data_IF_197078354671
#
_entry.id   IF_197078354671
#
_cell.length_a   1.000
_cell.length_b   1.000
_cell.length_c   1.000
_cell.angle_alpha   90.00
_cell.angle_beta   90.00
_cell.angle_gamma   90.00
#
_symmetry.space_group_name_H-M   'P 1'
#
loop_
_entity.id
_entity.type
_entity.pdbx_description
1 polymer ?
#
# COMPACT_ATOMS: atom_id res chain seq x y z
N UNK A 1 31.07 -45.80 -27.00
CA UNK A 1 30.21 -44.55 -27.63
C UNK A 1 29.06 -44.78 -26.82
N UNK A 2 28.91 -44.05 -25.53
CA UNK A 2 27.95 -43.63 -24.40
C UNK A 2 26.68 -43.20 -25.09
N UNK A 3 25.80 -43.53 -24.75
CA UNK A 3 24.51 -42.86 -24.92
C UNK A 3 23.71 -43.37 -23.88
N UNK A 4 22.99 -42.64 -22.44
CA UNK A 4 22.00 -43.81 -21.89
C UNK A 4 20.62 -43.65 -21.73
N UNK A 5 20.02 -44.66 -22.36
CA UNK A 5 18.63 -44.56 -22.25
C UNK A 5 17.96 -44.48 -20.56
N UNK A 6 17.01 -43.90 -20.76
CA UNK A 6 16.38 -43.92 -19.09
C UNK A 6 16.26 -43.17 -18.49
N UNK A 7 16.34 -41.70 -18.44
CA UNK A 7 15.59 -40.85 -17.12
C UNK A 7 14.36 -40.74 -17.05
N UNK A 8 14.09 -41.59 -16.58
CA UNK A 8 12.42 -41.53 -15.80
C UNK A 8 12.87 -40.43 -14.93
N UNK A 9 12.36 -39.42 -14.86
CA UNK A 9 11.44 -38.34 -13.91
C UNK A 9 10.45 -37.79 -14.18
N UNK A 10 9.19 -38.61 -13.77
CA UNK A 10 7.94 -37.95 -13.28
C UNK A 10 8.29 -36.73 -11.75
N UNK A 11 7.94 -35.44 -12.57
CA UNK A 11 7.90 -34.72 -11.63
C UNK A 11 6.64 -33.82 -11.73
N UNK A 12 5.62 -33.84 -11.31
CA UNK A 12 4.61 -33.60 -11.26
C UNK A 12 4.34 -31.96 -11.41
N UNK A 13 3.38 -31.69 -12.27
CA UNK A 13 2.87 -30.10 -12.71
C UNK A 13 2.18 -30.29 -11.22
N UNK A 14 2.64 -29.38 -10.73
CA UNK A 14 1.78 -28.69 -9.17
C UNK A 14 1.08 -27.58 -10.15
N UNK A 15 -0.13 -27.95 -10.80
CA UNK A 15 -0.96 -26.98 -10.55
C UNK A 15 -1.55 -26.46 -9.99
N UNK A 16 -0.92 -25.55 -8.93
CA UNK A 16 -1.15 -24.72 -7.88
C UNK A 16 -2.87 -24.46 -8.19
N UNK A 17 -4.12 -24.82 -7.57
CA UNK A 17 -4.97 -24.53 -7.73
C UNK A 17 -5.07 -23.01 -6.81
N UNK A 18 -5.48 -22.12 -8.00
CA UNK A 18 -5.63 -20.91 -7.35
C UNK A 18 -6.81 -21.32 -5.84
N UNK A 19 -6.49 -21.26 -5.19
CA UNK A 19 -7.43 -21.48 -3.44
C UNK A 19 -8.64 -19.83 -4.08
N UNK A 20 -9.34 -20.45 -3.99
CA UNK A 20 -9.99 -19.53 -3.57
C UNK A 20 -10.32 -18.67 -2.64
N UNK A 21 -10.05 -17.76 -2.65
CA UNK A 21 -9.96 -16.72 -1.53
C UNK A 21 -11.12 -16.04 -1.12
N UNK A 22 -12.15 -16.71 -0.30
CA UNK A 22 -12.74 -15.84 -0.04
C UNK A 22 -12.87 -14.63 0.17
N UNK A 23 -13.48 -13.26 -0.09
CA UNK A 23 -13.27 -12.27 -0.11
C UNK A 23 -13.29 -11.90 1.73
N UNK A 24 -12.68 -11.06 2.23
CA UNK A 24 -12.75 -11.23 3.67
C UNK A 24 -14.19 -10.49 3.85
N UNK A 25 -14.97 -11.05 5.47
CA UNK A 25 -15.61 -9.60 5.49
C UNK A 25 -15.42 -8.30 5.30
N UNK A 26 -16.35 -7.47 4.69
CA UNK A 26 -16.33 -6.10 4.35
C UNK A 26 -15.43 -5.35 4.92
N UNK A 27 -16.14 -5.43 6.81
CA UNK A 27 -15.20 -4.64 8.03
C UNK A 27 -14.08 -5.23 7.87
N UNK A 28 -13.77 -6.68 7.54
CA UNK A 28 -12.30 -6.84 7.41
C UNK A 28 -11.06 -6.13 6.63
N UNK A 29 -11.73 -6.58 5.49
CA UNK A 29 -11.43 -5.64 3.99
C UNK A 29 -11.40 -4.34 4.74
N UNK A 30 -11.91 -3.77 4.64
CA UNK A 30 -12.22 -2.32 5.35
C UNK A 30 -10.71 -1.14 6.12
N UNK A 31 -11.07 -2.67 7.49
CA UNK A 31 -9.68 -2.31 8.25
C UNK A 31 -8.15 -2.93 7.73
N UNK A 32 -7.81 -3.75 6.95
CA UNK A 32 -6.80 -4.00 6.44
C UNK A 32 -6.55 -2.95 5.40
N UNK A 33 -7.40 -2.61 4.29
CA UNK A 33 -7.32 -1.50 3.76
C UNK A 33 -6.82 0.05 4.20
N UNK A 34 -7.30 0.14 5.80
CA UNK A 34 -6.97 1.45 6.27
C UNK A 34 -6.13 1.31 6.60
N UNK A 35 -4.99 -0.38 7.21
CA UNK A 35 -3.94 -0.46 7.99
C UNK A 35 -3.11 0.00 6.61
N UNK A 36 -2.83 -0.55 5.82
CA UNK A 36 -1.96 -0.53 4.72
C UNK A 36 -1.72 0.77 4.07
N UNK A 37 -3.20 1.22 4.30
CA UNK A 37 -2.87 2.96 3.78
C UNK A 37 -2.50 3.75 4.60
N UNK A 38 -2.45 3.96 5.84
CA UNK A 38 -2.10 4.35 6.97
C UNK A 38 -0.23 3.84 6.90
N UNK A 39 -0.18 2.61 6.66
CA UNK A 39 1.83 1.75 6.22
C UNK A 39 1.99 3.14 5.44
N UNK A 40 1.51 3.10 4.15
CA UNK A 40 2.00 3.73 3.00
C UNK A 40 1.90 5.09 3.40
N UNK A 41 1.46 5.76 4.51
CA UNK A 41 1.34 7.47 4.56
C UNK A 41 2.67 7.56 5.59
N UNK A 42 2.71 6.57 6.27
CA UNK A 42 3.60 6.41 7.47
C UNK A 42 5.24 6.39 6.57
N UNK A 43 5.06 5.88 5.74
CA UNK A 43 6.65 5.51 5.20
C UNK A 43 6.99 6.63 4.50
N UNK A 44 6.21 7.78 3.93
CA UNK A 44 6.17 8.26 3.30
C UNK A 44 6.78 9.89 3.78
N UNK A 45 5.84 9.49 5.10
CA UNK A 45 6.84 10.76 5.77
C UNK A 45 8.25 10.63 6.19
N UNK A 46 8.19 9.32 6.82
CA UNK A 46 9.51 9.12 7.43
C UNK A 46 10.76 9.01 5.79
N UNK A 47 10.20 8.66 4.72
CA UNK A 47 11.37 9.04 3.89
C UNK A 47 11.52 10.47 3.08
N UNK A 48 10.41 11.43 3.24
CA UNK A 48 10.48 12.69 3.17
C UNK A 48 11.46 13.56 4.78
N UNK A 49 11.20 13.10 5.57
CA UNK A 49 12.10 13.64 6.61
C UNK A 49 13.41 13.42 7.05
N UNK A 50 14.09 11.78 6.05
CA UNK A 50 15.44 11.38 6.23
C UNK A 50 15.73 11.72 4.61
N UNK A 51 15.15 12.97 4.40
CA UNK A 51 15.58 13.57 3.02
C UNK A 51 15.66 12.58 1.56
N UNK A 52 15.12 11.23 0.95
CA UNK A 52 15.40 9.98 0.85
C UNK A 52 14.27 10.39 -0.24
N UNK A 53 13.27 11.21 0.21
CA UNK A 53 12.52 11.76 -1.29
C UNK A 53 12.45 13.15 -0.99
N UNK A 54 12.29 14.03 -2.23
CA UNK A 54 11.90 15.08 -2.47
C UNK A 54 10.63 15.58 -2.37
N UNK A 55 10.20 17.42 -1.90
CA UNK A 55 9.19 17.17 -1.06
C UNK A 55 7.82 17.33 -2.39
N UNK A 56 8.24 17.55 -3.60
CA UNK A 56 7.80 17.25 -4.71
C UNK A 56 7.47 16.08 -4.84
N UNK A 57 8.72 15.14 -4.77
CA UNK A 57 7.86 13.23 -4.54
C UNK A 57 6.96 13.26 -3.48
N UNK A 58 7.06 13.79 -2.42
CA UNK A 58 6.38 13.38 -1.49
C UNK A 58 4.85 14.18 -1.18
N UNK A 59 4.48 15.31 -1.68
CA UNK A 59 3.24 15.97 -2.68
C UNK A 59 2.42 15.10 -3.34
N UNK A 60 3.19 14.28 -4.74
CA UNK A 60 2.64 13.95 -5.22
C UNK A 60 2.27 12.25 -4.27
N UNK A 61 3.12 11.24 -3.67
CA UNK A 61 3.09 10.46 -3.33
C UNK A 61 1.56 10.51 -2.43
N UNK A 62 2.09 11.26 -1.40
CA UNK A 62 0.59 11.88 -0.21
C UNK A 62 -0.82 12.00 -1.09
N UNK A 63 -0.74 12.95 -2.23
CA UNK A 63 -2.15 12.93 -3.08
C UNK A 63 -2.35 11.80 -3.63
N UNK A 64 -1.42 10.67 -3.99
CA UNK A 64 -1.97 9.77 -4.49
C UNK A 64 -2.73 8.79 -3.73
N UNK A 65 -2.00 8.70 -2.45
CA UNK A 65 -2.23 7.73 -1.51
C UNK A 65 -3.74 8.24 -0.63
N UNK A 66 -3.87 9.89 -0.60
CA UNK A 66 -4.88 10.14 -0.32
C UNK A 66 -6.14 9.74 -1.37
N UNK A 67 -5.83 9.98 -2.56
CA UNK A 67 -6.77 9.55 -3.55
C UNK A 67 -7.37 7.97 -3.45
N UNK A 68 -6.50 7.18 -3.26
CA UNK A 68 -6.69 6.12 -2.98
C UNK A 68 -7.60 5.44 -1.77
N UNK A 69 -7.27 5.94 -0.70
CA UNK A 69 -7.99 6.08 1.12
C UNK A 69 -9.13 7.00 0.13
N UNK A 70 -9.57 7.72 -0.61
CA UNK A 70 -10.74 8.43 -0.58
C UNK A 70 -11.68 7.27 -0.89
N UNK A 71 -10.70 6.69 -2.34
CA UNK A 71 -12.08 5.55 -3.06
C UNK A 71 -13.39 5.80 -3.22
N UNK A 72 -13.97 4.57 -3.62
CA UNK A 72 -15.52 4.79 -3.55
C UNK A 72 -15.60 4.15 -2.52
N UNK A 73 -15.74 3.61 -1.35
CA UNK A 73 -16.06 2.77 -0.03
C UNK A 73 -15.56 3.89 0.84
N UNK A 74 -14.40 4.23 1.02
CA UNK A 74 -13.77 4.92 2.95
C UNK A 74 -14.75 6.63 2.95
N UNK A 75 -14.47 7.05 1.85
CA UNK A 75 -14.81 8.56 1.70
C UNK A 75 -14.11 9.84 2.34
N UNK A 76 -13.88 10.61 2.35
CA UNK A 76 -13.70 12.13 3.20
C UNK A 76 -13.08 12.01 4.51
N UNK A 77 -13.81 11.44 5.29
CA UNK A 77 -13.57 11.03 6.32
C UNK A 77 -11.94 9.82 6.59
N UNK A 78 -12.42 9.36 6.00
CA UNK A 78 -10.93 8.02 6.06
C UNK A 78 -9.46 9.07 5.79
N UNK A 79 -9.82 9.74 4.92
CA UNK A 79 -8.87 10.48 4.30
C UNK A 79 -7.75 11.73 5.78
N UNK A 80 -9.52 12.02 6.24
CA UNK A 80 -8.97 13.26 7.54
C UNK A 80 -8.61 12.24 8.47
N UNK A 81 -8.43 10.93 8.48
CA UNK A 81 -8.49 10.38 10.31
C UNK A 81 -6.88 9.39 9.87
N UNK A 82 -6.67 9.20 8.49
CA UNK A 82 -4.75 8.96 7.79
C UNK A 82 -4.37 10.24 7.92
N UNK A 83 -4.88 11.62 7.27
CA UNK A 83 -3.70 12.86 7.62
C UNK A 83 -3.52 12.48 9.10
N UNK A 84 -4.51 13.23 10.01
CA UNK A 84 -4.43 13.39 11.50
C UNK A 84 -3.61 12.07 12.18
N UNK A 85 -3.79 11.03 11.48
CA UNK A 85 -2.83 9.31 12.65
C UNK A 85 -1.28 10.11 11.48
N UNK A 86 -1.08 10.30 10.60
CA UNK A 86 0.17 10.40 10.62
C UNK A 86 0.91 11.94 10.51
N UNK A 87 0.15 12.84 10.91
CA UNK A 87 0.58 14.11 11.33
C UNK A 87 0.99 14.32 12.93
N UNK A 88 0.20 13.55 13.85
CA UNK A 88 0.23 13.25 15.12
C UNK A 88 1.59 12.36 15.38
N UNK A 89 1.84 11.88 14.28
CA UNK A 89 3.35 10.80 14.27
C UNK A 89 4.34 11.78 14.18
N UNK A 90 4.27 12.70 13.24
CA UNK A 90 5.46 13.26 12.39
C UNK A 90 4.76 14.50 11.52
N UNK A 91 5.15 15.98 12.82
CA UNK A 91 4.37 17.22 12.51
C UNK A 91 5.15 17.99 11.22
N UNK A 92 6.38 17.71 10.79
CA UNK A 92 7.26 17.88 9.98
C UNK A 92 6.49 18.04 8.72
N UNK A 93 5.92 16.23 8.55
CA UNK A 93 5.62 15.65 6.87
C UNK A 93 4.51 16.95 7.16
N UNK A 94 3.40 17.69 7.31
CA UNK A 94 2.66 19.20 7.38
C UNK A 94 3.08 19.77 5.90
N UNK A 95 4.66 19.99 5.68
CA UNK A 95 4.76 20.84 4.46
C UNK A 95 4.54 20.07 3.00
N UNK A 96 4.32 18.98 2.68
CA UNK A 96 4.25 17.68 1.62
C UNK A 96 2.26 17.40 1.88
N UNK A 97 1.65 17.36 2.81
CA UNK A 97 0.39 17.60 2.38
C UNK A 97 -0.48 19.06 2.14
N UNK A 98 0.03 19.38 0.79
CA UNK A 98 -0.66 20.78 0.51
C UNK A 98 -1.96 20.80 1.03
N UNK A 99 -2.49 21.96 1.30
CA UNK A 99 -3.61 22.53 1.30
C UNK A 99 -4.56 22.36 0.31
N UNK A 100 -6.03 22.32 0.24
CA UNK A 100 -6.76 22.13 -1.18
C UNK A 100 -6.36 23.31 -1.45
N UNK A 101 -5.64 23.54 -2.67
CA UNK A 101 -5.87 24.81 -3.17
C UNK A 101 -7.24 25.62 -3.71
N UNK A 102 -6.72 26.52 -3.56
CA UNK A 102 -8.34 27.65 -3.62
C UNK A 102 -8.57 27.99 -5.20
#
# INVERSE_FOLDING_TARGET
MRLLLASLLTASAVFGGASAVALPPLDELEIALQGEAQGWLNATCTYYDLGWISEEQGRYAVLRLTTLIKGEYLGDEAVNRAKKAALDRDPGCQSIWAEPGT
#
